data_IF_694803612008
#
_entry.id   IF_694803612008
#
_cell.length_a   1.000
_cell.length_b   1.000
_cell.length_c   1.000
_cell.angle_alpha   90.00
_cell.angle_beta   90.00
_cell.angle_gamma   90.00
#
_symmetry.space_group_name_H-M   'P 1'
#
loop_
_entity.id
_entity.type
_entity.pdbx_description
1 polymer ?
#
# COMPACT_ATOMS: atom_id res chain seq x y z
N UNK A 1 -17.57 -27.47 -15.56
CA UNK A 1 -15.87 -26.79 -15.87
C UNK A 1 -15.88 -25.20 -14.96
N UNK A 2 -16.19 -25.04 -14.17
CA UNK A 2 -16.60 -24.04 -13.20
C UNK A 2 -15.63 -23.46 -11.65
N UNK A 3 -15.31 -24.49 -11.28
CA UNK A 3 -14.94 -24.39 -9.85
C UNK A 3 -13.43 -24.17 -9.89
N UNK A 4 -12.65 -24.53 -10.19
CA UNK A 4 -11.55 -24.27 -10.80
C UNK A 4 -10.66 -22.71 -11.04
N UNK A 5 -11.68 -22.15 -11.78
CA UNK A 5 -12.22 -20.42 -12.47
C UNK A 5 -12.78 -19.78 -11.23
N UNK A 6 -13.24 -20.41 -10.72
CA UNK A 6 -13.91 -19.50 -9.14
C UNK A 6 -13.06 -19.55 -8.39
N UNK A 7 -11.80 -20.67 -7.67
CA UNK A 7 -11.27 -20.98 -6.60
C UNK A 7 -9.94 -19.97 -7.23
N UNK A 8 -9.12 -20.23 -8.37
CA UNK A 8 -8.27 -18.63 -8.88
C UNK A 8 -8.73 -17.66 -8.71
N UNK A 9 -10.09 -16.79 -9.11
CA UNK A 9 -10.27 -16.11 -8.90
C UNK A 9 -10.71 -15.57 -7.59
N UNK A 10 -11.32 -16.24 -6.93
CA UNK A 10 -11.30 -15.87 -5.40
C UNK A 10 -9.64 -15.91 -4.43
N UNK A 11 -9.00 -16.53 -5.16
CA UNK A 11 -7.60 -17.04 -4.87
C UNK A 11 -6.81 -15.45 -4.97
N UNK A 12 -6.83 -14.91 -6.18
CA UNK A 12 -6.49 -13.75 -6.54
C UNK A 12 -6.62 -12.43 -5.54
N UNK A 13 -7.92 -12.54 -5.53
CA UNK A 13 -8.97 -11.46 -4.94
C UNK A 13 -8.15 -11.60 -3.45
N UNK A 14 -8.63 -12.47 -2.60
CA UNK A 14 -7.98 -12.55 -1.34
C UNK A 14 -6.60 -12.49 -1.38
N UNK A 15 -5.90 -12.87 -2.10
CA UNK A 15 -4.35 -11.82 -2.35
C UNK A 15 -3.66 -10.24 -2.26
N UNK A 16 -4.86 -9.74 -3.17
CA UNK A 16 -5.07 -8.62 -3.76
C UNK A 16 -5.10 -7.43 -2.12
N UNK A 17 -6.63 -8.25 -1.24
CA UNK A 17 -7.40 -7.53 -0.34
C UNK A 17 -6.45 -7.85 0.81
N UNK A 18 -5.44 -8.78 1.08
CA UNK A 18 -4.47 -8.62 1.91
C UNK A 18 -3.47 -7.71 1.78
N UNK A 19 -2.69 -7.63 0.61
CA UNK A 19 -2.18 -6.37 0.66
C UNK A 19 -2.46 -5.13 0.82
N UNK A 20 -3.53 -4.77 0.05
CA UNK A 20 -4.56 -3.65 0.53
C UNK A 20 -4.69 -3.02 2.26
N UNK A 21 -4.67 -4.42 2.48
CA UNK A 21 -4.96 -4.00 4.08
C UNK A 21 -3.87 -3.77 5.05
N UNK A 22 -2.79 -4.22 4.49
CA UNK A 22 -1.26 -3.79 5.19
C UNK A 22 -1.06 -2.63 4.39
N UNK A 23 -1.16 -1.97 3.25
CA UNK A 23 -1.06 -0.46 3.22
C UNK A 23 -1.90 0.61 4.38
N UNK A 24 -3.22 0.26 4.25
CA UNK A 24 -3.93 0.75 5.42
C UNK A 24 -3.58 0.93 6.61
N UNK A 25 -3.35 -0.25 7.02
CA UNK A 25 -2.87 -0.64 8.40
C UNK A 25 -1.05 0.51 9.03
N UNK A 26 -0.22 0.27 7.93
CA UNK A 26 1.14 1.31 7.80
C UNK A 26 0.32 2.65 8.03
N UNK A 27 -0.29 3.06 6.88
CA UNK A 27 -1.09 4.18 6.92
C UNK A 27 -1.64 4.56 8.18
N UNK A 28 -2.50 4.17 8.48
CA UNK A 28 -3.35 3.98 10.40
C UNK A 28 -2.33 4.10 11.24
N UNK A 29 -1.48 3.27 11.18
CA UNK A 29 -0.18 3.52 12.57
C UNK A 29 0.61 4.30 12.28
N UNK A 30 0.98 5.15 11.13
CA UNK A 30 1.95 6.19 10.87
C UNK A 30 3.40 5.55 10.56
N UNK A 31 3.13 4.33 10.65
CA UNK A 31 4.30 3.04 10.32
C UNK A 31 4.98 3.02 8.80
N UNK A 32 5.63 2.19 8.53
CA UNK A 32 6.34 1.79 7.35
C UNK A 32 5.98 0.05 6.89
N UNK A 33 5.74 0.25 5.77
CA UNK A 33 5.43 -0.98 4.99
C UNK A 33 6.73 -1.07 4.46
N UNK A 34 6.92 -2.66 5.15
CA UNK A 34 8.27 -3.36 4.15
C UNK A 34 7.86 -4.03 3.39
N UNK A 35 8.52 -4.35 1.72
CA UNK A 35 8.33 -4.86 0.69
C UNK A 35 9.87 -5.49 -0.19
N UNK A 36 9.71 -6.58 0.46
CA UNK A 36 11.45 -6.91 0.33
C UNK A 36 12.27 -6.79 1.51
N UNK A 37 13.43 -5.95 1.12
CA UNK A 37 14.10 -5.36 1.98
C UNK A 37 14.02 -3.93 1.69
N UNK A 38 12.72 -2.92 1.36
CA UNK A 38 13.05 -1.93 1.29
C UNK A 38 11.68 -1.62 2.41
N UNK A 39 12.05 -0.48 2.58
CA UNK A 39 11.00 0.16 3.49
C UNK A 39 10.56 1.33 3.28
N UNK A 40 8.96 1.76 2.78
CA UNK A 40 8.12 2.36 2.26
C UNK A 40 7.57 3.30 3.64
N UNK A 41 7.07 4.75 3.71
CA UNK A 41 6.27 5.07 4.19
C UNK A 41 5.34 6.21 3.40
N UNK A 42 3.87 5.37 3.97
CA UNK A 42 2.88 6.09 3.32
C UNK A 42 2.35 7.60 3.35
N UNK A 43 3.03 8.24 2.40
CA UNK A 43 2.71 10.01 2.79
C UNK A 43 1.17 10.33 2.65
N UNK A 44 0.83 11.26 3.69
CA UNK A 44 -0.98 11.89 2.98
C UNK A 44 0.11 13.32 2.26
N UNK A 45 -0.83 13.65 1.71
CA UNK A 45 -1.42 14.87 0.63
C UNK A 45 -0.90 16.32 1.31
N UNK A 46 -0.62 15.92 2.47
CA UNK A 46 -0.04 17.34 3.12
C UNK A 46 1.51 16.87 3.00
N UNK A 47 1.85 15.83 3.90
CA UNK A 47 3.16 15.97 3.99
C UNK A 47 3.76 15.83 2.57
N UNK A 48 3.17 15.29 1.80
CA UNK A 48 3.66 15.73 0.24
C UNK A 48 3.78 16.70 -0.33
N UNK A 49 2.91 17.56 -0.33
CA UNK A 49 2.73 19.20 -0.61
C UNK A 49 3.71 19.65 0.18
N UNK A 50 4.17 19.32 1.47
CA UNK A 50 4.84 20.05 2.11
C UNK A 50 6.41 19.53 1.88
N UNK A 51 6.66 18.80 1.48
CA UNK A 51 8.05 18.02 1.04
C UNK A 51 8.32 19.12 -0.47
N UNK A 52 6.92 19.05 -1.53
CA UNK A 52 7.18 19.66 -2.51
C UNK A 52 7.79 21.12 -2.17
N UNK A 53 6.71 21.74 -1.82
CA UNK A 53 7.01 23.06 -1.38
C UNK A 53 8.84 23.46 -0.97
N UNK A 54 8.76 22.70 0.19
CA UNK A 54 10.33 22.46 0.40
C UNK A 54 11.37 22.71 -0.65
N UNK A 55 11.14 21.40 -1.80
CA UNK A 55 12.29 21.48 -2.93
C UNK A 55 12.02 22.94 -4.06
N UNK A 56 10.74 23.13 -3.96
CA UNK A 56 11.00 24.33 -4.56
C UNK A 56 11.29 25.69 -4.23
N UNK A 57 11.10 26.19 -2.77
CA UNK A 57 11.46 27.36 -1.67
C UNK A 57 13.00 27.18 -1.60
N UNK A 58 13.89 26.30 -1.74
CA UNK A 58 14.91 26.20 -1.36
C UNK A 58 15.77 25.84 -2.89
#
# INVERSE_FOLDING_TARGET
MNDLSEAFCTGVNVGISLYQKKVIEAHESRGHLKIGDNLYYIQDGREHLAEVLEKICK
#
